data_IF_201226037998
#
_entry.id   IF_201226037998
#
_cell.length_a   1.000
_cell.length_b   1.000
_cell.length_c   1.000
_cell.angle_alpha   90.00
_cell.angle_beta   90.00
_cell.angle_gamma   90.00
#
_symmetry.space_group_name_H-M   'P 1'
#
loop_
_entity.id
_entity.type
_entity.pdbx_description
1 polymer ?
#
# COMPACT_ATOMS: atom_id res chain seq x y z
N UNK A 1 -70.86 -10.97 18.36
CA UNK A 1 -69.49 -10.98 18.31
C UNK A 1 -69.01 -9.66 18.12
N UNK A 2 -68.70 -8.84 18.80
CA UNK A 2 -67.56 -8.54 19.60
C UNK A 2 -66.26 -8.87 19.20
N UNK A 3 -65.47 -8.27 19.50
CA UNK A 3 -65.00 -7.00 19.81
C UNK A 3 -63.93 -6.27 19.25
N UNK A 4 -63.50 -5.49 19.63
CA UNK A 4 -62.00 -4.43 19.41
C UNK A 4 -60.68 -4.93 19.58
N UNK A 5 -59.85 -4.35 19.18
CA UNK A 5 -59.30 -3.22 19.43
C UNK A 5 -57.95 -3.32 18.83
N UNK A 6 -57.43 -1.91 18.00
CA UNK A 6 -56.52 -0.93 18.19
C UNK A 6 -55.02 -0.68 17.87
N UNK A 7 -54.25 -0.66 16.97
CA UNK A 7 -53.02 0.62 16.91
C UNK A 7 -51.83 0.04 16.18
N UNK A 8 -51.40 1.52 15.98
CA UNK A 8 -50.04 2.00 15.64
C UNK A 8 -48.92 1.34 14.40
N UNK A 9 -48.45 2.07 13.72
CA UNK A 9 -47.03 2.23 13.52
C UNK A 9 -46.23 1.41 13.45
N UNK A 10 -45.34 1.11 12.67
CA UNK A 10 -43.20 1.18 12.26
C UNK A 10 -43.25 1.01 10.93
N UNK A 11 -42.26 1.98 10.62
CA UNK A 11 -41.07 1.49 10.14
C UNK A 11 -40.01 0.76 8.65
N UNK A 12 -39.31 1.50 7.75
CA UNK A 12 -38.22 0.70 7.69
C UNK A 12 -37.77 -0.34 6.76
N UNK A 13 -38.24 -0.67 5.40
CA UNK A 13 -36.91 -1.79 5.14
C UNK A 13 -35.63 -1.26 4.74
N UNK A 14 -34.49 -1.03 5.58
CA UNK A 14 -33.10 -1.01 5.45
C UNK A 14 -33.02 -2.28 3.76
N UNK A 15 -32.61 -1.64 3.26
CA UNK A 15 -32.21 -2.92 1.95
C UNK A 15 -30.67 -2.98 2.16
N UNK A 16 -30.63 -4.04 3.29
CA UNK A 16 -29.12 -4.72 3.48
C UNK A 16 -28.19 -4.73 2.41
N UNK A 17 -27.37 -4.45 2.75
CA UNK A 17 -25.97 -4.45 1.65
C UNK A 17 -25.46 -5.40 1.35
N UNK A 18 -25.41 -6.19 0.17
CA UNK A 18 -24.79 -7.52 0.00
C UNK A 18 -23.43 -7.68 0.07
N UNK A 19 -22.68 -7.93 0.36
CA UNK A 19 -21.32 -9.01 0.64
C UNK A 19 -21.31 -9.91 -0.57
N UNK A 20 -20.73 -8.72 -1.43
CA UNK A 20 -20.59 -10.36 -2.77
C UNK A 20 -18.62 -10.69 -2.11
N UNK A 21 -18.17 -12.13 -2.32
CA UNK A 21 -17.50 -12.24 -2.53
C UNK A 21 -16.52 -12.83 -4.30
N UNK A 22 -15.88 -11.81 -4.76
CA UNK A 22 -15.12 -12.08 -5.93
C UNK A 22 -13.65 -12.23 -5.84
N UNK A 23 -13.58 -13.24 -6.43
CA UNK A 23 -12.05 -13.49 -6.64
C UNK A 23 -10.96 -14.54 -6.21
N UNK A 24 -11.35 -13.94 -4.77
CA UNK A 24 -10.51 -14.60 -3.99
C UNK A 24 -10.66 -14.03 -2.33
N UNK A 25 -11.95 -13.95 -2.36
CA UNK A 25 -12.80 -13.93 -1.17
C UNK A 25 -12.06 -12.49 -0.38
N UNK A 26 -11.84 -12.14 -1.28
CA UNK A 26 -11.91 -10.13 -0.46
C UNK A 26 -13.13 -9.98 -0.46
N UNK A 27 -13.21 -8.99 0.53
CA UNK A 27 -14.55 -8.17 0.83
C UNK A 27 -14.69 -7.59 0.00
N UNK A 28 -15.91 -7.47 -0.79
CA UNK A 28 -16.67 -6.33 -1.61
C UNK A 28 -17.95 -6.35 -0.86
N UNK A 29 -18.13 -4.54 -1.12
CA UNK A 29 -18.90 -3.59 -1.62
C UNK A 29 -19.41 -3.27 -2.65
N UNK A 30 -20.97 -3.14 -3.09
CA UNK A 30 -21.10 -2.19 -3.99
C UNK A 30 -21.68 -1.05 -3.38
N UNK A 31 -21.30 0.07 -3.91
CA UNK A 31 -21.44 1.42 -3.70
C UNK A 31 -22.88 1.62 -3.94
N UNK A 32 -23.62 2.57 -3.20
CA UNK A 32 -24.94 3.34 -3.17
C UNK A 32 -24.46 4.53 -2.86
N UNK A 33 -24.36 5.02 -1.59
CA UNK A 33 -23.81 6.49 -1.35
C UNK A 33 -22.77 5.91 -0.05
N UNK A 34 -22.05 7.69 -0.04
CA UNK A 34 -21.20 7.54 0.99
C UNK A 34 -21.34 7.16 2.33
N UNK A 35 -22.55 7.50 2.79
CA UNK A 35 -22.65 7.67 4.31
C UNK A 35 -22.93 5.59 4.44
N UNK A 36 -23.12 4.76 3.34
CA UNK A 36 -23.57 3.42 3.63
C UNK A 36 -22.43 2.98 3.68
N UNK A 37 -21.68 3.71 2.43
CA UNK A 37 -20.21 3.09 2.20
C UNK A 37 -19.30 2.58 3.54
N UNK A 38 -19.20 4.26 4.17
CA UNK A 38 -18.54 4.09 5.55
C UNK A 38 -19.36 3.80 6.73
N UNK A 39 -20.58 3.31 6.80
CA UNK A 39 -20.74 2.75 7.79
C UNK A 39 -20.55 1.32 7.32
N UNK A 40 -20.32 0.61 6.25
CA UNK A 40 -19.93 -0.70 6.02
C UNK A 40 -18.76 -0.77 6.16
N UNK A 41 -17.43 -0.20 5.79
CA UNK A 41 -16.48 0.20 6.13
C UNK A 41 -16.10 -0.18 7.53
N UNK A 42 -16.62 0.20 8.85
CA UNK A 42 -15.90 0.52 10.01
C UNK A 42 -16.50 -0.76 10.78
N UNK A 43 -17.64 -1.54 10.05
CA UNK A 43 -17.80 -3.28 10.40
C UNK A 43 -16.71 -4.14 9.26
N UNK A 44 -15.64 -3.75 9.05
CA UNK A 44 -14.70 -4.91 7.68
C UNK A 44 -13.34 -5.09 9.18
N UNK A 45 -13.56 -6.35 9.15
CA UNK A 45 -12.44 -6.80 10.30
C UNK A 45 -11.18 -6.95 9.09
N UNK A 46 -10.73 -6.84 7.99
CA UNK A 46 -9.62 -7.06 7.76
C UNK A 46 -8.81 -5.58 7.63
N UNK A 47 -8.17 -5.22 6.84
CA UNK A 47 -7.01 -4.03 6.57
C UNK A 47 -7.44 -3.25 5.18
N UNK A 48 -8.61 -3.98 4.85
CA UNK A 48 -8.65 -3.50 2.81
C UNK A 48 -10.43 -4.26 2.47
N UNK A 49 -11.13 -3.35 1.69
CA UNK A 49 -12.35 -3.66 1.16
C UNK A 49 -12.16 -3.30 -0.73
N UNK A 50 -12.92 -4.07 -1.23
CA UNK A 50 -13.24 -3.70 -2.59
C UNK A 50 -14.19 -2.78 -2.47
N UNK A 51 -14.61 -1.54 -3.27
CA UNK A 51 -15.97 -1.01 -3.63
C UNK A 51 -16.24 -0.98 -5.16
N UNK A 52 -17.36 -1.48 -5.39
CA UNK A 52 -17.65 -1.65 -7.09
C UNK A 52 -18.76 -0.41 -7.02
N UNK A 53 -19.17 -0.05 -8.53
CA UNK A 53 -19.85 0.33 -8.90
C UNK A 53 -19.51 2.13 -8.73
N UNK A 54 -18.39 1.85 -8.08
CA UNK A 54 -17.89 3.87 -8.30
C UNK A 54 -17.85 4.79 -9.70
N UNK A 55 -18.57 5.25 -10.23
CA UNK A 55 -18.12 6.37 -10.90
C UNK A 55 -17.36 7.54 -10.84
N UNK A 56 -16.78 8.33 -11.61
CA UNK A 56 -16.10 9.66 -10.94
C UNK A 56 -16.51 10.50 -10.29
N UNK A 57 -18.20 11.06 -10.80
CA UNK A 57 -18.87 11.71 -9.63
C UNK A 57 -18.97 11.31 -8.37
N UNK A 58 -19.05 9.88 -8.09
CA UNK A 58 -19.43 9.20 -6.97
C UNK A 58 -17.57 8.91 -6.02
N UNK A 59 -16.80 8.63 -6.81
CA UNK A 59 -15.41 8.99 -6.24
C UNK A 59 -15.04 10.31 -5.60
N UNK A 60 -15.37 11.63 -6.33
CA UNK A 60 -15.32 12.81 -6.16
C UNK A 60 -16.28 13.49 -4.86
N UNK A 61 -17.55 12.55 -4.73
CA UNK A 61 -18.27 12.96 -3.63
C UNK A 61 -17.81 12.11 -2.22
N UNK A 62 -17.03 10.51 -2.50
CA UNK A 62 -16.82 10.37 -1.14
C UNK A 62 -15.71 10.55 -1.11
N UNK A 63 -14.71 11.21 -2.02
CA UNK A 63 -13.68 12.34 -1.23
C UNK A 63 -13.73 13.27 -0.42
N UNK A 64 -15.03 14.03 -0.64
CA UNK A 64 -15.67 15.20 -0.15
C UNK A 64 -15.84 14.66 1.50
N UNK A 65 -16.99 13.73 1.00
CA UNK A 65 -17.53 13.58 2.58
C UNK A 65 -16.40 12.49 3.67
N UNK A 66 -15.28 11.84 3.09
CA UNK A 66 -14.57 11.53 3.87
C UNK A 66 -13.66 12.48 4.56
N UNK A 67 -13.26 13.76 3.61
CA UNK A 67 -13.00 14.59 4.44
C UNK A 67 -13.62 15.32 5.58
N UNK A 68 -14.79 15.78 4.85
CA UNK A 68 -15.97 16.19 6.02
C UNK A 68 -15.79 15.47 7.35
N UNK A 69 -16.13 14.00 6.88
CA UNK A 69 -15.99 13.38 8.16
C UNK A 69 -14.95 13.07 8.81
N UNK A 70 -13.52 13.46 8.78
CA UNK A 70 -12.40 12.87 9.29
C UNK A 70 -11.97 11.52 9.06
N UNK A 71 -12.93 11.04 8.23
CA UNK A 71 -12.30 9.04 8.31
C UNK A 71 -10.86 8.93 7.73
N UNK A 72 -10.48 7.61 9.13
CA UNK A 72 -8.85 7.74 8.87
C UNK A 72 -8.76 6.87 7.65
N UNK A 73 -9.22 5.77 7.20
CA UNK A 73 -9.37 4.74 6.05
C UNK A 73 -8.39 5.79 4.61
N UNK A 74 -7.68 4.97 3.81
CA UNK A 74 -7.24 5.23 2.50
C UNK A 74 -8.00 5.02 1.25
N UNK A 75 -7.50 5.65 0.36
CA UNK A 75 -7.67 5.33 -1.11
C UNK A 75 -6.99 5.04 -1.67
N UNK A 76 -6.43 3.48 -1.44
CA UNK A 76 -5.26 2.62 -1.85
C UNK A 76 -5.36 2.85 -3.04
N UNK A 77 -6.74 2.53 -4.22
CA UNK A 77 -6.42 2.14 -5.76
C UNK A 77 -7.79 2.98 -5.80
N UNK A 78 -8.24 3.97 -6.81
CA UNK A 78 -9.43 4.44 -7.80
C UNK A 78 -8.96 3.73 -9.36
N UNK A 79 -10.15 2.89 -9.78
CA UNK A 79 -9.60 2.72 -11.05
C UNK A 79 -11.13 3.15 -11.89
N UNK A 80 -10.92 4.29 -12.40
CA UNK A 80 -11.63 5.31 -12.95
C UNK A 80 -13.06 4.28 -14.12
N UNK A 81 -12.40 3.92 -14.88
CA UNK A 81 -12.45 2.87 -16.29
C UNK A 81 -13.16 1.83 -15.78
N UNK A 82 -12.90 0.99 -14.66
CA UNK A 82 -13.43 -0.45 -14.15
C UNK A 82 -14.63 0.68 -12.82
N UNK A 83 -14.67 1.53 -12.60
CA UNK A 83 -15.81 1.97 -11.51
C UNK A 83 -15.40 1.03 -9.93
N UNK A 84 -13.94 1.13 -10.09
CA UNK A 84 -13.72 0.32 -8.51
C UNK A 84 -12.79 0.90 -7.60
N UNK A 85 -12.74 1.31 -6.60
CA UNK A 85 -12.18 1.95 -5.49
C UNK A 85 -11.30 0.52 -4.45
N UNK A 86 -10.91 0.34 -4.16
CA UNK A 86 -9.49 -0.35 -3.30
C UNK A 86 -9.57 0.43 -2.11
N UNK A 87 -10.01 0.25 -0.83
CA UNK A 87 -9.97 1.02 0.54
C UNK A 87 -8.89 0.37 1.44
N UNK A 88 -7.68 0.75 1.91
CA UNK A 88 -7.35 0.70 3.03
C UNK A 88 -7.77 1.14 4.63
N UNK A 89 -8.03 0.09 5.00
CA UNK A 89 -8.56 0.26 6.57
C UNK A 89 -7.52 0.28 7.31
N UNK A 90 -6.81 1.10 8.18
CA UNK A 90 -5.57 1.14 9.28
C UNK A 90 -6.18 0.35 10.41
N UNK A 91 -6.05 -0.64 10.53
CA UNK A 91 -5.18 -1.90 11.26
C UNK A 91 -4.13 -1.58 11.75
N UNK A 92 -3.99 -2.02 13.51
CA UNK A 92 -2.53 -2.38 14.26
C UNK A 92 -1.80 -2.89 13.53
N UNK A 93 -1.92 -3.83 12.53
CA UNK A 93 -1.17 -4.90 12.17
C UNK A 93 -0.37 -4.25 10.50
N UNK A 94 -1.16 -3.70 9.82
CA UNK A 94 -1.12 -2.99 8.97
C UNK A 94 -0.08 -2.00 8.94
N UNK A 95 -0.22 -1.07 9.71
CA UNK A 95 0.00 -0.13 10.04
C UNK A 95 1.82 -0.30 10.73
N UNK A 96 1.82 -1.44 11.50
CA UNK A 96 3.38 -1.45 12.03
C UNK A 96 3.59 -2.45 10.92
N UNK A 97 3.38 -2.84 9.89
CA UNK A 97 4.21 -4.02 8.62
C UNK A 97 4.67 -2.72 7.99
N UNK A 98 4.21 -1.74 7.57
CA UNK A 98 4.76 0.17 6.71
C UNK A 98 5.13 0.63 7.73
N UNK A 99 5.04 1.23 8.89
CA UNK A 99 5.48 1.94 9.89
C UNK A 99 6.75 1.49 9.79
N UNK A 100 7.40 0.77 10.51
CA UNK A 100 8.12 0.25 11.23
C UNK A 100 9.86 0.36 10.08
N UNK A 101 9.10 -0.32 8.84
CA UNK A 101 10.16 -0.19 7.82
C UNK A 101 10.34 1.19 7.30
N UNK A 102 9.69 2.03 7.48
CA UNK A 102 9.81 3.78 7.23
C UNK A 102 10.37 4.22 8.29
N UNK A 103 10.28 4.20 9.32
CA UNK A 103 10.81 4.21 10.42
C UNK A 103 12.39 4.30 10.63
N UNK A 104 12.40 2.86 10.50
CA UNK A 104 14.11 2.44 9.93
C UNK A 104 14.91 3.04 8.85
N UNK A 105 14.61 3.63 8.17
CA UNK A 105 14.92 3.83 7.10
C UNK A 105 15.18 5.58 7.61
N UNK A 106 14.06 6.17 7.95
CA UNK A 106 14.12 7.48 8.59
C UNK A 106 15.32 7.83 9.18
N UNK A 107 15.75 6.80 10.30
CA UNK A 107 16.93 6.63 11.53
C UNK A 107 18.28 6.47 10.53
N UNK A 108 18.22 6.23 9.02
CA UNK A 108 19.15 5.97 8.41
C UNK A 108 19.33 7.53 7.73
N UNK A 109 18.76 7.65 7.19
CA UNK A 109 18.94 9.37 6.57
C UNK A 109 19.66 10.29 7.64
N UNK A 110 18.78 10.34 8.93
CA UNK A 110 19.17 11.19 9.66
C UNK A 110 20.74 10.63 10.36
N UNK A 111 20.95 9.63 10.00
CA UNK A 111 22.59 9.14 10.39
C UNK A 111 23.98 9.37 9.18
N UNK A 112 23.01 9.53 8.12
CA UNK A 112 23.83 9.91 6.90
C UNK A 112 23.53 11.75 6.62
N UNK A 113 22.97 12.73 7.82
CA UNK A 113 22.95 13.93 7.50
C UNK A 113 21.51 14.41 6.46
N UNK A 114 21.16 13.38 5.79
CA UNK A 114 20.09 13.80 4.56
C UNK A 114 18.68 13.20 5.00
N UNK A 115 18.26 14.11 5.97
CA UNK A 115 16.48 14.59 6.86
C UNK A 115 15.86 15.84 5.78
N UNK A 116 16.72 16.88 5.42
CA UNK A 116 16.32 17.70 4.96
C UNK A 116 16.67 17.14 3.50
N UNK A 117 17.60 16.46 3.00
CA UNK A 117 17.55 15.64 1.66
C UNK A 117 16.31 14.67 1.35
N UNK A 118 15.46 14.60 2.22
CA UNK A 118 14.32 13.57 1.82
C UNK A 118 12.67 14.23 2.22
N UNK A 119 11.99 14.08 1.23
CA UNK A 119 10.91 14.38 2.21
C UNK A 119 9.48 13.30 1.85
N UNK A 120 8.89 12.98 3.09
CA UNK A 120 7.51 12.11 3.02
C UNK A 120 6.42 12.96 2.79
N UNK A 121 5.77 12.44 1.54
CA UNK A 121 4.78 12.16 1.02
C UNK A 121 3.54 11.92 1.84
N UNK A 122 3.60 10.53 2.81
CA UNK A 122 2.90 10.52 3.74
C UNK A 122 1.03 10.01 3.18
N UNK A 123 0.01 10.39 3.21
CA UNK A 123 -1.48 10.13 2.87
C UNK A 123 -1.31 11.28 1.17
N UNK A 124 -0.87 11.66 0.83
CA UNK A 124 -1.15 12.43 -0.62
C UNK A 124 -1.43 11.68 -1.38
N UNK A 125 -2.31 12.11 -2.02
CA UNK A 125 -2.99 11.50 -3.63
C UNK A 125 -2.29 11.49 -4.51
N UNK A 126 -2.26 10.72 -5.37
CA UNK A 126 -1.43 10.47 -6.88
C UNK A 126 -2.11 10.12 -7.87
N UNK A 127 -1.69 10.93 -9.29
CA UNK A 127 -2.62 10.71 -10.11
C UNK A 127 -1.92 10.67 -11.04
N UNK A 128 -2.62 9.51 -11.93
CA UNK A 128 -1.44 9.64 -13.87
C UNK A 128 -1.94 10.99 -14.09
N UNK A 129 -1.37 11.77 -15.20
CA UNK A 129 -1.37 12.83 -15.95
C UNK A 129 -2.17 13.40 -15.14
N UNK A 130 -2.39 13.80 -14.06
CA UNK A 130 -2.57 15.19 -13.17
C UNK A 130 -4.05 15.71 -13.45
N UNK A 131 -4.78 14.41 -13.89
CA UNK A 131 -6.69 14.45 -14.63
C UNK A 131 -7.50 14.29 -12.96
N UNK A 132 -8.08 15.38 -13.06
CA UNK A 132 -8.98 15.17 -11.80
C UNK A 132 -10.13 14.42 -12.41
N UNK A 133 -10.34 13.49 -10.76
CA UNK A 133 -11.23 12.18 -11.19
C UNK A 133 -11.18 10.62 -11.89
N UNK A 134 -9.59 11.44 -12.45
CA UNK A 134 -9.15 9.84 -12.60
C UNK A 134 -8.42 9.07 -12.15
N UNK A 135 -7.82 8.06 -12.22
CA UNK A 135 -7.07 7.30 -11.73
C UNK A 135 -6.17 7.79 -10.72
N UNK A 136 -6.07 7.25 -9.58
CA UNK A 136 -5.35 8.09 -8.33
C UNK A 136 -5.36 6.67 -6.92
N UNK A 137 -4.06 6.93 -6.37
CA UNK A 137 -4.22 6.13 -5.17
C UNK A 137 -3.04 6.82 -3.64
N UNK A 138 -3.24 6.46 -2.76
CA UNK A 138 -2.59 6.78 -1.68
C UNK A 138 -1.75 5.47 -1.56
N UNK A 139 -0.49 5.74 -0.89
CA UNK A 139 0.40 4.82 -0.95
C UNK A 139 0.99 4.93 0.76
N UNK A 140 1.02 3.45 1.56
CA UNK A 140 0.89 3.36 2.70
C UNK A 140 2.03 4.33 3.76
N UNK A 141 3.43 4.41 3.01
CA UNK A 141 4.21 5.12 3.38
C UNK A 141 5.40 5.79 1.67
N UNK A 142 5.68 7.01 1.37
CA UNK A 142 5.90 7.43 0.33
C UNK A 142 6.96 8.79 0.40
N UNK A 143 7.78 8.35 -0.20
CA UNK A 143 8.74 9.74 0.46
C UNK A 143 9.97 9.83 -1.47
N UNK A 144 10.72 10.66 -1.40
CA UNK A 144 11.69 10.94 -2.31
C UNK A 144 12.62 12.48 -1.90
N UNK A 145 13.30 12.61 -3.18
CA UNK A 145 14.80 13.30 -2.37
C UNK A 145 14.24 14.61 -2.81
N UNK A 146 14.50 16.17 -1.74
CA UNK A 146 14.53 17.07 -1.77
C UNK A 146 15.61 18.01 -2.28
N UNK A 147 15.35 18.88 -3.22
CA UNK A 147 14.25 19.28 -3.64
C UNK A 147 13.50 18.80 -4.77
N UNK A 148 14.42 17.51 -5.67
CA UNK A 148 13.78 17.02 -6.73
C UNK A 148 12.26 16.64 -7.16
N UNK A 149 11.59 16.00 -6.21
CA UNK A 149 10.53 15.47 -5.67
C UNK A 149 9.67 16.26 -5.13
N UNK A 150 9.94 17.73 -4.23
CA UNK A 150 9.10 18.58 -3.53
C UNK A 150 8.43 19.35 -4.13
N UNK A 151 7.24 18.93 -5.12
CA UNK A 151 6.58 19.44 -6.21
C UNK A 151 5.31 19.40 -6.14
N UNK A 152 4.15 20.07 -6.67
CA UNK A 152 2.71 19.63 -6.34
C UNK A 152 2.81 18.22 -6.70
N UNK A 153 3.03 17.81 -8.17
CA UNK A 153 2.97 16.83 -8.75
C UNK A 153 3.70 15.76 -9.13
N UNK A 154 4.98 15.90 -8.04
CA UNK A 154 6.23 15.26 -7.26
C UNK A 154 5.76 13.89 -7.28
N UNK A 155 6.26 12.59 -7.88
CA UNK A 155 6.07 11.12 -7.39
C UNK A 155 6.81 10.70 -6.70
N UNK A 156 7.08 10.08 -5.40
CA UNK A 156 7.96 9.37 -4.63
C UNK A 156 8.51 8.25 -5.35
N UNK A 157 10.06 8.44 -4.89
CA UNK A 157 10.99 7.69 -5.29
C UNK A 157 10.55 6.02 -4.98
N UNK A 158 10.60 5.95 -3.42
CA UNK A 158 10.25 5.02 -2.39
C UNK A 158 8.67 4.86 -2.15
N UNK A 159 8.46 3.62 -2.38
CA UNK A 159 6.92 3.38 -1.84
C UNK A 159 7.05 2.38 -1.54
N UNK A 160 6.31 1.93 0.34
CA UNK A 160 6.14 0.77 0.79
C UNK A 160 4.14 0.87 1.20
N UNK A 161 4.30 0.02 0.47
CA UNK A 161 2.63 -0.60 0.68
C UNK A 161 2.58 -1.58 2.09
N UNK A 162 1.25 -1.86 2.27
CA UNK A 162 1.32 -3.17 3.29
C UNK A 162 0.06 -3.92 3.39
N UNK A 163 -0.19 -4.76 3.47
CA UNK A 163 -0.79 -6.06 3.27
C UNK A 163 -0.91 -6.93 4.57
N UNK A 164 -2.36 -7.13 5.25
CA UNK A 164 -2.63 -8.37 6.10
C UNK A 164 -3.78 -9.41 5.84
N UNK A 165 -4.60 -8.68 5.43
CA UNK A 165 -5.73 -9.43 4.69
C UNK A 165 -5.92 -9.46 2.91
N UNK A 166 -5.03 -8.16 2.61
CA UNK A 166 -5.04 -8.25 1.51
C UNK A 166 -3.68 -9.03 0.73
N UNK A 167 -4.83 -9.73 -0.83
CA UNK A 167 -3.37 -10.95 -1.49
C UNK A 167 -2.25 -10.52 -1.83
N UNK A 168 -1.58 -11.48 -2.07
CA UNK A 168 0.48 -10.64 -2.17
C UNK A 168 -0.41 -10.12 -4.20
N UNK A 169 -0.88 -10.89 -4.46
CA UNK A 169 -1.76 -10.74 -5.97
C UNK A 169 -2.26 -9.26 -6.22
N UNK A 170 -2.82 -8.78 -5.63
CA UNK A 170 -3.42 -7.18 -5.22
C UNK A 170 -2.19 -6.49 -5.03
N UNK A 171 -1.23 -6.58 -3.86
CA UNK A 171 0.16 -5.62 -3.76
C UNK A 171 0.56 -6.01 -5.01
N UNK A 172 0.65 -7.00 -5.59
CA UNK A 172 1.19 -7.01 -7.07
C UNK A 172 0.81 -5.74 -8.23
N UNK A 173 -0.16 -6.00 -7.74
CA UNK A 173 -1.52 -4.88 -8.44
C UNK A 173 -0.84 -3.40 -8.42
N UNK A 174 -0.43 -3.02 -7.42
CA UNK A 174 -0.40 -2.20 -6.30
C UNK A 174 0.92 -1.67 -7.03
N UNK A 175 1.71 -2.51 -6.67
CA UNK A 175 3.45 -1.90 -7.35
C UNK A 175 3.31 -1.93 -8.81
N UNK A 176 3.23 -2.46 -9.71
CA UNK A 176 2.66 -2.29 -10.72
C UNK A 176 1.82 -0.77 -11.57
N UNK A 177 1.36 -0.68 -10.60
CA UNK A 177 0.40 0.41 -10.99
C UNK A 177 1.13 2.03 -10.82
N UNK A 178 1.80 1.94 -9.51
CA UNK A 178 3.05 2.63 -8.90
C UNK A 178 4.04 3.06 -10.05
N UNK A 179 4.64 2.10 -10.86
CA UNK A 179 5.65 2.59 -11.86
C UNK A 179 5.03 3.21 -12.86
N UNK A 180 4.06 2.37 -13.65
CA UNK A 180 2.96 2.79 -14.53
C UNK A 180 2.47 3.81 -14.46
N UNK A 181 1.66 4.58 -13.59
CA UNK A 181 1.23 5.56 -13.17
C UNK A 181 2.21 6.77 -12.72
N UNK A 182 3.48 6.83 -12.31
CA UNK A 182 4.64 7.35 -12.19
C UNK A 182 5.42 7.92 -13.24
N UNK A 183 4.94 7.59 -14.67
CA UNK A 183 6.02 7.51 -15.57
C UNK A 183 7.31 7.27 -15.11
N UNK A 184 7.49 5.82 -14.63
CA UNK A 184 8.46 5.31 -13.81
C UNK A 184 9.40 6.73 -13.26
N UNK A 185 8.69 7.46 -12.46
CA UNK A 185 9.44 7.98 -11.64
C UNK A 185 9.60 7.34 -9.82
N UNK A 186 9.06 6.48 -9.63
CA UNK A 186 9.14 5.35 -8.57
C UNK A 186 10.04 4.64 -9.00
N UNK A 187 10.91 4.21 -7.94
CA UNK A 187 11.99 3.52 -8.39
C UNK A 187 12.53 2.28 -7.48
N UNK A 188 11.57 2.43 -6.13
CA UNK A 188 11.37 1.06 -5.83
C UNK A 188 10.29 1.04 -5.12
N UNK A 189 9.82 0.02 -5.19
CA UNK A 189 8.34 -0.51 -4.43
C UNK A 189 8.62 -1.56 -3.25
N UNK A 190 8.47 -1.63 -2.31
CA UNK A 190 8.78 -2.56 -1.37
C UNK A 190 7.02 -3.09 -0.84
N UNK A 191 6.85 -4.16 -0.85
CA UNK A 191 5.71 -5.15 -0.35
C UNK A 191 5.83 -5.63 0.74
N UNK A 192 5.05 -5.47 2.21
CA UNK A 192 5.33 -5.91 3.32
C UNK A 192 4.00 -6.67 3.49
N UNK A 193 4.11 -7.91 3.43
CA UNK A 193 2.61 -8.74 3.71
C UNK A 193 2.98 -9.96 4.83
N UNK A 194 1.68 -9.79 5.86
CA UNK A 194 1.76 -10.27 6.91
C UNK A 194 0.74 -11.51 6.07
N UNK A 195 1.08 -13.19 6.18
CA UNK A 195 0.53 -14.25 5.42
C UNK A 195 -0.04 -14.68 6.92
N UNK A 196 -1.26 -14.93 6.85
CA UNK A 196 -2.06 -15.43 8.06
C UNK A 196 -2.25 -16.68 8.01
N UNK A 197 -2.03 -17.15 7.04
CA UNK A 197 -2.18 -18.94 6.73
C UNK A 197 -0.48 -20.07 6.94
N UNK A 198 0.36 -18.90 6.70
CA UNK A 198 1.89 -19.53 6.89
C UNK A 198 2.42 -19.00 8.45
N UNK A 199 1.64 -18.01 8.83
CA UNK A 199 2.13 -17.19 9.92
C UNK A 199 3.57 -16.40 9.73
N UNK A 200 3.76 -16.50 8.50
CA UNK A 200 5.24 -15.09 7.88
C UNK A 200 5.10 -13.86 7.39
N UNK A 201 5.78 -13.06 7.95
CA UNK A 201 6.23 -11.80 7.24
C UNK A 201 7.26 -12.18 5.94
N UNK A 202 6.19 -11.44 4.49
CA UNK A 202 6.73 -11.51 2.99
C UNK A 202 6.98 -10.33 3.41
N UNK A 203 8.28 -10.17 2.79
CA UNK A 203 9.04 -8.50 2.28
C UNK A 203 9.49 -8.61 0.49
N UNK A 204 9.00 -7.97 -0.24
CA UNK A 204 9.32 -7.96 -1.46
C UNK A 204 10.11 -6.88 -2.44
N UNK A 205 11.33 -6.43 -2.24
CA UNK A 205 11.51 -5.36 -3.23
C UNK A 205 11.86 -5.59 -4.68
N UNK A 206 11.00 -4.61 -5.22
CA UNK A 206 10.33 -4.11 -6.76
C UNK A 206 11.49 -3.33 -7.03
N UNK A 207 12.12 -3.35 -8.42
CA UNK A 207 12.99 -2.53 -9.35
C UNK A 207 12.67 -2.37 -10.55
N UNK A 208 12.05 -1.54 -11.40
CA UNK A 208 12.13 -1.11 -13.06
C UNK A 208 13.60 -1.71 -13.44
N UNK A 209 13.53 -2.79 -14.43
CA UNK A 209 14.66 -2.79 -15.23
C UNK A 209 14.42 -2.86 -17.01
N UNK A 210 15.19 -2.17 -17.52
CA UNK A 210 15.02 -2.66 -18.96
C UNK A 210 15.47 -4.21 -19.19
N UNK A 211 14.22 -4.71 -20.45
CA UNK A 211 15.17 -6.18 -20.92
C UNK A 211 15.99 -6.22 -21.50
N UNK A 212 17.38 -6.81 -21.01
CA UNK A 212 18.62 -7.09 -21.42
C UNK A 212 18.57 -6.90 -22.99
N UNK A 213 19.02 -6.46 -23.79
CA UNK A 213 18.87 -6.28 -25.17
C UNK A 213 19.61 -7.87 -25.89
N UNK A 214 18.88 -8.61 -26.50
CA UNK A 214 19.52 -10.16 -26.66
C UNK A 214 20.76 -9.27 -28.07
N UNK A 215 21.95 -10.24 -27.05
CA UNK A 215 22.99 -9.77 -28.05
C UNK A 215 22.73 -10.37 -29.54
N UNK A 216 22.51 -9.78 -30.59
CA UNK A 216 22.11 -9.78 -31.85
C UNK A 216 21.19 -9.45 -32.81
N UNK A 217 19.95 -8.78 -31.88
CA UNK A 217 18.91 -8.11 -32.63
C UNK A 217 19.34 -6.77 -33.18
N UNK A 218 19.40 -6.80 -34.28
CA UNK A 218 19.15 -4.99 -34.86
C UNK A 218 17.80 -5.04 -34.81
N UNK A 219 17.65 -4.00 -33.70
CA UNK A 219 15.97 -3.43 -33.79
C UNK A 219 16.54 -1.67 -33.23
N UNK A 220 15.61 -0.95 -34.29
CA UNK A 220 15.48 -0.12 -34.12
C UNK A 220 15.04 0.81 -32.55
N UNK A 221 15.06 1.93 -32.59
CA UNK A 221 15.24 2.70 -30.98
C UNK A 221 13.32 2.64 -30.74
N UNK A 222 13.13 1.37 -30.16
CA UNK A 222 11.90 1.82 -29.39
C UNK A 222 12.49 1.31 -27.89
N UNK A 223 12.28 2.24 -27.24
CA UNK A 223 12.73 2.60 -25.96
C UNK A 223 12.60 1.13 -25.38
N UNK A 224 13.59 0.75 -24.59
CA UNK A 224 13.71 -0.14 -23.72
C UNK A 224 12.58 -0.52 -22.82
N UNK A 225 11.48 -0.98 -23.03
CA UNK A 225 9.86 -0.91 -22.64
C UNK A 225 10.47 -1.35 -20.34
N UNK A 226 10.49 -0.38 -19.23
CA UNK A 226 10.94 -0.85 -18.26
C UNK A 226 10.08 -1.91 -18.06
N UNK A 227 10.44 -2.76 -16.98
CA UNK A 227 9.42 -3.78 -16.66
C UNK A 227 9.46 -3.88 -14.84
N UNK A 228 8.66 -3.92 -14.01
CA UNK A 228 9.16 -4.48 -12.69
C UNK A 228 9.37 -5.68 -12.71
N UNK A 229 10.79 -6.26 -11.62
CA UNK A 229 11.35 -7.33 -11.47
C UNK A 229 11.60 -7.45 -10.10
N UNK A 230 11.24 -8.21 -9.74
CA UNK A 230 11.86 -8.77 -7.97
C UNK A 230 12.61 -8.79 -8.00
N UNK A 231 13.63 -8.15 -7.00
CA UNK A 231 15.35 -8.54 -6.80
C UNK A 231 15.57 -9.13 -5.57
N UNK A 232 14.55 -8.80 -4.81
CA UNK A 232 14.15 -9.88 -3.53
C UNK A 232 13.03 -9.95 -2.71
N UNK A 233 13.04 -11.42 -2.40
CA UNK A 233 11.90 -11.74 -1.42
C UNK A 233 13.12 -11.82 -0.12
N UNK A 234 12.44 -11.59 1.20
CA UNK A 234 12.47 -11.73 2.24
C UNK A 234 11.28 -12.61 2.95
N UNK A 235 11.86 -13.36 3.57
CA UNK A 235 10.23 -14.48 4.43
C UNK A 235 10.88 -14.24 5.85
N UNK A 236 10.15 -13.77 6.67
CA UNK A 236 10.38 -13.69 8.20
C UNK A 236 9.40 -14.58 8.97
N UNK A 237 9.85 -16.03 9.59
CA UNK A 237 8.86 -17.02 10.35
C UNK A 237 9.67 -16.51 11.83
N UNK A 238 8.00 -16.72 12.84
CA UNK A 238 8.34 -16.45 13.92
C UNK A 238 8.77 -18.18 14.74
N UNK A 239 10.01 -18.45 15.08
CA UNK A 239 9.82 -19.64 16.44
C UNK A 239 9.08 -19.33 18.12
N UNK A 240 8.61 -19.86 17.82
CA UNK A 240 7.71 -19.26 19.38
C UNK A 240 8.14 -21.04 20.36
N UNK A 241 8.79 -21.52 19.91
CA UNK A 241 9.63 -22.45 20.72
C UNK A 241 10.83 -21.76 21.84
N UNK A 242 10.95 -20.84 22.01
CA UNK A 242 11.85 -19.86 22.38
C UNK A 242 11.34 -19.28 23.56
N UNK A 243 12.04 -18.66 24.50
CA UNK A 243 11.14 -17.18 25.31
C UNK A 243 12.61 -16.40 25.42
N UNK A 244 12.51 -15.16 24.91
CA UNK A 244 11.50 -14.73 24.10
C UNK A 244 11.63 -15.44 22.97
N UNK A 245 10.32 -15.36 22.09
CA UNK A 245 10.18 -15.92 20.82
C UNK A 245 11.47 -15.26 20.17
N UNK A 246 11.85 -16.01 18.87
CA UNK A 246 12.87 -15.92 17.89
C UNK A 246 12.35 -15.40 16.71
N UNK A 247 12.89 -14.79 15.39
CA UNK A 247 12.65 -14.71 14.49
C UNK A 247 13.66 -15.02 13.37
N UNK A 248 13.15 -15.70 12.40
CA UNK A 248 13.92 -16.62 11.46
C UNK A 248 14.29 -15.33 10.27
N UNK A 249 15.15 -15.30 9.52
CA UNK A 249 14.96 -14.47 8.17
C UNK A 249 15.36 -15.10 6.93
N UNK A 250 15.02 -15.14 6.37
CA UNK A 250 15.19 -16.45 5.22
C UNK A 250 15.24 -15.65 3.78
N UNK A 251 16.79 -14.73 3.89
CA UNK A 251 16.87 -14.01 2.89
C UNK A 251 18.57 -13.23 3.77
N UNK A 252 19.07 -12.61 2.67
CA UNK A 252 20.44 -11.91 2.98
C UNK A 252 19.49 -10.52 3.49
N UNK A 253 20.83 -8.99 3.97
CA UNK A 253 19.93 -7.84 4.42
C UNK A 253 19.32 -7.66 3.47
N UNK A 254 18.00 -6.53 3.79
CA UNK A 254 17.36 -5.84 3.31
C UNK A 254 18.01 -4.61 2.51
N UNK A 255 18.33 -4.42 0.70
CA UNK A 255 19.21 -3.02 0.94
C UNK A 255 18.40 -2.61 -0.54
N UNK A 256 18.42 -0.96 -0.08
CA UNK A 256 17.70 0.27 -0.72
C UNK A 256 19.04 0.91 -1.35
N UNK A 257 18.54 0.86 -3.00
CA UNK A 257 19.81 1.68 -3.54
C UNK A 257 19.93 2.73 -3.36
N UNK A 258 20.92 3.82 -2.82
CA UNK A 258 20.84 5.02 -2.54
C UNK A 258 20.66 5.90 -4.02
N UNK A 259 21.72 5.25 -4.88
CA UNK A 259 21.54 6.04 -6.40
C UNK A 259 19.75 6.19 -7.12
N UNK A 260 19.65 5.08 -6.88
CA UNK A 260 18.08 4.70 -7.57
C UNK A 260 16.67 5.71 -6.35
N UNK A 261 17.14 5.60 -5.03
CA UNK A 261 16.39 6.71 -4.21
C UNK A 261 16.70 8.05 -4.34
N UNK A 262 17.89 8.45 -4.56
CA UNK A 262 18.12 10.28 -4.88
C UNK A 262 18.64 10.69 -5.92
N UNK A 263 18.68 9.49 -7.00
CA UNK A 263 18.78 9.99 -8.62
C UNK A 263 20.33 10.40 -8.76
N UNK A 264 21.03 10.18 -7.94
CA UNK A 264 22.66 10.57 -8.01
C UNK A 264 23.27 9.48 -7.32
N UNK A 265 24.75 9.42 -7.66
CA UNK A 265 26.07 8.23 -6.81
C UNK A 265 26.00 8.99 -5.25
N UNK A 266 25.99 8.39 -4.26
CA UNK A 266 26.42 8.46 -3.11
C UNK A 266 27.69 9.44 -3.24
N UNK A 267 27.71 10.41 -1.94
CA UNK A 267 28.92 10.64 -1.77
C UNK A 267 29.37 11.10 0.42
N UNK A 268 30.49 11.16 0.26
CA UNK A 268 31.05 11.12 1.32
C UNK A 268 30.64 10.16 2.50
N UNK A 269 30.27 10.56 3.08
CA UNK A 269 29.37 8.91 4.30
C UNK A 269 28.32 8.47 3.54
N UNK A 270 26.79 9.20 2.59
CA UNK A 270 25.98 8.50 2.06
C UNK A 270 26.61 6.93 1.49
N UNK A 271 25.25 6.12 1.71
CA UNK A 271 25.69 4.47 1.27
C UNK A 271 24.21 4.44 1.02
N UNK A 272 24.31 3.17 0.11
CA UNK A 272 23.02 2.30 0.31
C UNK A 272 22.14 2.00 1.39
N UNK A 273 21.01 2.09 1.81
CA UNK A 273 20.31 1.59 2.78
C UNK A 273 19.73 0.19 3.36
N UNK A 274 20.90 -0.25 4.24
CA UNK A 274 21.00 -1.79 4.72
C UNK A 274 20.24 -1.78 5.85
N UNK A 275 19.36 -2.77 5.52
CA UNK A 275 18.34 -3.45 6.66
C UNK A 275 19.06 -4.49 7.63
N UNK A 276 19.86 -4.74 8.19
CA UNK A 276 20.53 -5.90 8.80
C UNK A 276 19.82 -6.46 9.35
N UNK A 277 20.02 -8.16 8.78
CA UNK A 277 19.32 -9.37 9.71
C UNK A 277 18.81 -8.88 11.24
N UNK A 278 19.39 -8.16 11.90
CA UNK A 278 19.22 -7.99 13.24
C UNK A 278 18.03 -6.68 13.25
N UNK A 279 17.63 -5.87 12.47
CA UNK A 279 16.63 -4.94 12.43
C UNK A 279 15.84 -5.65 11.61
N UNK A 280 15.55 -6.35 10.54
CA UNK A 280 14.77 -7.19 10.27
C UNK A 280 14.07 -8.18 11.29
N UNK A 281 14.77 -8.92 12.28
CA UNK A 281 14.17 -9.71 13.66
C UNK A 281 13.57 -8.62 14.62
N UNK A 282 13.87 -7.55 14.75
CA UNK A 282 13.12 -6.79 15.74
C UNK A 282 12.12 -5.24 14.97
N UNK A 283 12.13 -5.39 13.75
CA UNK A 283 10.77 -5.32 12.14
C UNK A 283 9.79 -6.24 13.10
N UNK A 284 10.10 -7.65 12.72
CA UNK A 284 9.29 -9.25 13.05
C UNK A 284 8.46 -8.53 14.29
N UNK A 285 9.53 -8.43 15.49
CA UNK A 285 9.09 -8.36 16.72
C UNK A 285 7.83 -7.19 16.80
N UNK A 286 7.80 -6.20 16.50
CA UNK A 286 6.81 -5.16 16.65
C UNK A 286 5.57 -5.42 15.60
N UNK A 287 5.59 -6.33 14.26
CA UNK A 287 4.88 -6.17 13.68
C UNK A 287 3.85 -7.64 14.12
N UNK A 288 4.53 -8.84 14.63
CA UNK A 288 3.84 -10.06 15.68
C UNK A 288 3.24 -9.56 16.86
N UNK A 289 3.77 -7.90 17.69
CA UNK A 289 2.80 -7.53 18.89
C UNK A 289 1.59 -7.54 18.30
N UNK A 290 1.33 -7.46 17.02
CA UNK A 290 -0.38 -6.92 17.04
C UNK A 290 -0.86 -8.27 16.27
N UNK A 291 -0.13 -9.30 15.75
CA UNK A 291 -1.00 -10.96 15.32
C UNK A 291 -1.70 -10.69 16.49
N UNK A 292 -3.24 -11.84 16.12
CA UNK A 292 -3.95 -11.95 17.36
C UNK A 292 -3.67 -13.63 16.99
N UNK A 293 -3.75 -14.42 18.22
CA UNK A 293 -3.58 -16.11 17.76
C UNK A 293 -4.38 -16.98 17.40
#
# INVERSE_FOLDING_TARGET
>A
MAAQVSDALRTSTSRGLVLASHGDGAPTIRFTDPTQLFQAIDHISGDFVIVTDVSSDDFARIELERERERRAFRFRRYHADAHILVVTIPTKLHEELHIQLNRTYDHKLVRMGLEHSWIMMGSATFRAQNHPRGDGGEGDSVGGPNPERATINGWPTLVIEAGDSESLNALHQDMEWWFAASNHEVKIVLLAKFDHIRHEIILERWEERSPNPRSGATTTPHAAVLRPRLQQEIVITRDATTNPPSYNVISDALVLSFELLFGRPPRGHEEDFEFSIAELKRYAEYVWAFVRD
#
